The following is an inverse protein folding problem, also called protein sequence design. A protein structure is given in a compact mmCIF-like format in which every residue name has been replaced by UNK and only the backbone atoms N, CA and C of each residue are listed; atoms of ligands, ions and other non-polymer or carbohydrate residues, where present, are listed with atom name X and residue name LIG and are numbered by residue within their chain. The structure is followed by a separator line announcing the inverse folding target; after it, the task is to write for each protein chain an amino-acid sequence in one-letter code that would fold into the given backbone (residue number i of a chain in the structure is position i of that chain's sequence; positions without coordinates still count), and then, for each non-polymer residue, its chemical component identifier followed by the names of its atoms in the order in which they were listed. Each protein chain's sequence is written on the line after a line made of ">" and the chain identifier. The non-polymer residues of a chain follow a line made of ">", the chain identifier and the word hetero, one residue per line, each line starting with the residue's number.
data_IF_957990019730
#
_entry.id   IF_957990019730
#
_cell.length_a   1.000
_cell.length_b   1.000
_cell.length_c   1.000
_cell.angle_alpha   90.00
_cell.angle_beta   90.00
_cell.angle_gamma   90.00
#
_symmetry.space_group_name_H-M   'P 1'
#
loop_
_entity.id
_entity.type
_entity.pdbx_description
1 polymer ?
#
# COMPACT_ATOMS: atom_id res chain seq x y z
N UNK A 1 -13.91 9.44 24.93
CA UNK A 1 -12.40 8.95 24.23
C UNK A 1 -11.62 7.99 24.14
N UNK A 2 -12.65 6.89 23.51
CA UNK A 2 -11.48 5.44 23.31
C UNK A 2 -11.64 5.72 21.30
N UNK A 3 -10.69 6.94 21.75
CA UNK A 3 -10.95 6.64 19.95
C UNK A 3 -9.86 5.62 19.13
N UNK A 4 -9.93 4.87 18.11
CA UNK A 4 -8.90 3.35 17.91
C UNK A 4 -7.88 4.34 16.89
N UNK A 5 -6.83 4.68 17.77
CA UNK A 5 -5.63 4.78 17.24
C UNK A 5 -4.76 3.91 16.73
N UNK A 6 -4.94 2.86 16.99
CA UNK A 6 -3.99 1.74 16.37
C UNK A 6 -4.13 2.04 14.64
N UNK A 7 -5.67 2.14 14.32
CA UNK A 7 -5.62 2.31 12.88
C UNK A 7 -4.70 3.49 12.33
N UNK A 8 -4.91 4.86 12.33
CA UNK A 8 -4.26 5.53 11.50
C UNK A 8 -2.43 5.01 11.75
N UNK A 9 -1.77 4.76 12.99
CA UNK A 9 -1.00 4.40 13.22
C UNK A 9 -0.46 3.06 12.24
N UNK A 10 -1.48 2.10 11.79
CA UNK A 10 -1.30 1.50 11.09
C UNK A 10 -0.98 1.38 9.46
N UNK A 11 -1.92 2.59 9.10
CA UNK A 11 -1.89 3.19 8.04
C UNK A 11 -0.73 3.80 8.27
N UNK A 12 0.08 4.59 8.91
CA UNK A 12 1.24 5.48 8.72
C UNK A 12 2.44 4.12 8.11
N UNK A 13 2.42 3.00 9.43
CA UNK A 13 3.58 1.79 8.86
C UNK A 13 2.79 1.05 7.31
N UNK A 14 1.73 1.29 7.39
CA UNK A 14 1.51 0.82 5.60
C UNK A 14 2.25 1.94 4.97
N UNK A 15 2.32 3.19 4.79
CA UNK A 15 2.91 3.78 3.74
C UNK A 15 4.28 3.61 3.88
N UNK A 16 5.18 3.51 4.92
CA UNK A 16 6.42 3.23 5.60
C UNK A 16 6.79 1.97 4.60
N UNK A 17 6.11 1.19 4.87
CA UNK A 17 6.72 0.02 4.40
C UNK A 17 6.43 0.26 2.41
N UNK A 18 5.26 0.68 1.82
CA UNK A 18 5.59 0.62 0.93
C UNK A 18 6.90 1.47 0.46
N UNK A 19 7.12 2.98 0.88
CA UNK A 19 8.44 3.94 0.30
C UNK A 19 9.08 3.10 0.36
N UNK A 20 9.70 2.65 1.77
CA UNK A 20 10.47 1.76 1.81
C UNK A 20 11.06 0.50 0.37
N UNK A 21 9.90 -0.19 -0.01
CA UNK A 21 9.65 -1.17 -0.95
C UNK A 21 9.94 -0.60 -2.31
N UNK A 22 9.53 0.71 -2.32
CA UNK A 22 10.34 2.02 -3.80
C UNK A 22 11.49 1.73 -3.67
N UNK A 23 11.82 2.36 -2.59
CA UNK A 23 13.29 3.07 -2.81
C UNK A 23 14.54 2.31 -2.03
N UNK A 24 14.20 1.16 -1.67
CA UNK A 24 15.18 -0.08 -1.25
C UNK A 24 15.90 -0.90 -2.70
N UNK A 25 17.37 -1.11 -2.68
CA UNK A 25 18.15 -1.46 -3.75
C UNK A 25 18.06 -2.92 -3.81
N UNK A 26 17.18 -3.46 -3.35
CA UNK A 26 17.77 -5.07 -3.32
C UNK A 26 16.26 -5.23 -4.78
N UNK A 27 15.87 -4.60 -5.45
CA UNK A 27 14.89 -5.09 -6.89
C UNK A 27 16.25 -4.99 -7.75
N UNK A 28 15.68 -6.27 -8.57
CA UNK A 28 16.55 -6.98 -9.87
C UNK A 28 17.50 -6.34 -10.35
N UNK A 29 17.16 -4.82 -10.58
CA UNK A 29 16.98 -3.69 -11.42
C UNK A 29 18.52 -3.09 -10.05
N UNK A 30 18.81 -3.32 -9.26
CA UNK A 30 19.08 -2.13 -8.00
C UNK A 30 17.55 -1.47 -7.64
N UNK A 31 17.41 -0.27 -7.78
CA UNK A 31 16.32 0.59 -7.90
C UNK A 31 15.25 0.85 -8.20
N UNK A 32 13.98 0.83 -7.88
CA UNK A 32 12.85 0.88 -8.98
C UNK A 32 12.29 2.21 -9.69
N UNK A 33 13.32 3.16 -9.10
CA UNK A 33 13.68 4.62 -9.85
C UNK A 33 14.90 4.44 -10.31
N UNK A 34 15.74 3.39 -10.94
CA UNK A 34 16.96 3.69 -11.51
C UNK A 34 16.38 3.46 -13.27
N UNK A 35 17.30 4.52 -14.01
CA UNK A 35 16.98 4.46 -15.38
C UNK A 35 17.29 2.55 -16.13
N UNK A 36 18.05 2.24 -15.85
CA UNK A 36 18.46 0.80 -16.33
C UNK A 36 17.07 -0.31 -15.63
N UNK A 37 16.66 -0.12 -14.54
CA UNK A 37 15.25 -0.63 -14.30
C UNK A 37 14.49 -0.47 -15.13
N UNK A 38 14.22 0.83 -15.61
CA UNK A 38 12.72 1.41 -15.97
C UNK A 38 12.88 0.87 -17.59
N UNK A 39 14.57 0.89 -17.99
CA UNK A 39 14.39 0.47 -19.33
C UNK A 39 14.09 -1.21 -19.55
N UNK A 40 14.78 -1.60 -18.79
CA UNK A 40 15.25 -3.54 -18.50
C UNK A 40 13.98 -4.00 -18.94
N UNK A 41 12.78 -3.40 -18.80
CA UNK A 41 11.03 -4.07 -19.18
C UNK A 41 9.92 -3.25 -18.70
N UNK A 42 8.86 -2.89 -20.14
CA UNK A 42 8.28 -2.49 -19.87
C UNK A 42 7.13 -2.31 -18.61
N UNK A 43 6.95 -3.20 -18.04
CA UNK A 43 6.08 -3.63 -17.09
C UNK A 43 6.92 -2.66 -15.48
N UNK A 44 8.22 -2.77 -15.55
CA UNK A 44 8.49 -2.24 -14.45
C UNK A 44 8.46 -0.63 -13.70
N UNK A 45 7.92 -0.12 -15.10
CA UNK A 45 7.13 1.63 -14.72
C UNK A 45 5.84 1.56 -14.37
N UNK A 46 4.83 0.44 -14.48
CA UNK A 46 3.55 0.11 -14.43
C UNK A 46 4.04 -0.09 -12.81
N UNK A 47 4.79 -0.99 -12.59
CA UNK A 47 4.69 -1.59 -11.14
C UNK A 47 5.01 -0.49 -10.36
N UNK A 48 6.33 0.40 -10.73
CA UNK A 48 6.63 1.94 -9.90
C UNK A 48 5.94 2.73 -9.63
N UNK A 49 4.85 2.99 -11.25
CA UNK A 49 3.73 3.93 -10.88
C UNK A 49 2.61 3.29 -10.17
N UNK A 50 1.82 1.99 -9.92
CA UNK A 50 1.27 1.44 -9.17
C UNK A 50 1.54 1.45 -8.00
N UNK A 51 2.66 1.78 -7.37
CA UNK A 51 3.46 1.51 -6.01
C UNK A 51 2.89 2.76 -5.72
N UNK A 52 3.73 3.98 -6.12
CA UNK A 52 3.35 5.11 -6.12
C UNK A 52 2.11 5.62 -5.58
N UNK A 53 1.00 4.69 -6.47
CA UNK A 53 -0.16 5.79 -6.19
C UNK A 53 -0.54 5.06 -5.10
N UNK A 54 -0.23 3.54 -4.99
CA UNK A 54 -0.72 3.44 -3.75
C UNK A 54 -0.29 3.66 -2.27
N UNK A 55 0.72 4.54 -2.21
CA UNK A 55 1.32 4.91 -1.23
C UNK A 55 0.93 6.42 -1.26
N UNK A 56 0.66 7.27 -1.92
CA UNK A 56 0.25 8.18 -2.05
C UNK A 56 -1.01 8.11 -1.57
N UNK A 57 -1.88 7.21 -2.20
CA UNK A 57 -3.22 6.91 -1.36
C UNK A 57 -3.70 6.35 -0.19
N UNK A 58 -3.27 5.72 0.32
CA UNK A 58 -2.56 5.05 1.37
C UNK A 58 -2.15 6.85 2.93
N UNK A 59 -1.34 7.49 2.23
CA UNK A 59 -0.88 8.34 2.96
C UNK A 59 -2.31 9.70 3.70
N UNK A 60 -2.69 9.56 1.98
CA UNK A 60 -4.29 10.36 2.32
C UNK A 60 -4.77 9.58 2.82
N UNK A 61 -5.45 8.26 2.87
CA UNK A 61 -6.32 7.35 4.12
C UNK A 61 -5.41 8.13 5.33
N UNK A 62 -4.19 7.60 5.57
CA UNK A 62 -3.67 7.50 6.91
C UNK A 62 -4.24 9.39 7.06
N UNK A 63 -4.14 10.19 6.52
CA UNK A 63 -4.38 11.63 7.00
C UNK A 63 -5.58 11.81 7.52
N UNK A 64 -7.01 11.27 6.77
CA UNK A 64 -8.10 11.31 6.70
C UNK A 64 -8.90 10.44 7.92
N UNK A 65 -8.34 9.23 7.90
CA UNK A 65 -8.18 9.05 9.08
C UNK A 65 -8.23 8.98 10.56
N UNK A 66 -6.72 10.00 11.01
CA UNK A 66 -6.67 10.97 11.81
C UNK A 66 -7.24 11.85 12.16
N UNK A 67 -7.50 12.72 11.27
CA UNK A 67 -8.16 13.72 10.86
C UNK A 67 -10.03 13.47 11.93
N UNK A 68 -10.64 12.20 10.47
CA UNK A 68 -12.07 11.75 11.71
C UNK A 68 -11.52 11.38 13.25
N UNK A 69 -10.23 10.43 13.53
CA UNK A 69 -10.43 10.55 15.18
C UNK A 69 -10.76 11.68 15.59
N UNK A 70 -10.40 12.91 15.28
CA UNK A 70 -10.21 14.04 15.89
C UNK A 70 -11.62 15.01 15.63
N UNK A 71 -12.23 14.70 14.57
CA UNK A 71 -13.52 15.49 14.07
C UNK A 71 -14.76 14.69 14.15
N UNK A 72 -14.87 13.26 14.53
CA UNK A 72 -15.95 12.72 14.80
C UNK A 72 -16.69 12.59 13.24
N UNK A 73 -16.62 13.06 12.45
CA UNK A 73 -16.67 13.48 11.21
C UNK A 73 -16.87 12.06 10.04
N UNK A 74 -18.01 11.02 10.37
CA UNK A 74 -18.50 9.92 9.70
C UNK A 74 -17.99 9.95 7.93
N UNK A 75 -18.08 10.96 7.42
CA UNK A 75 -17.91 11.35 5.99
C UNK A 75 -16.29 10.85 5.67
N UNK A 76 -15.65 11.73 6.58
CA UNK A 76 -13.97 11.16 6.24
C UNK A 76 -13.34 9.93 6.80
N UNK A 77 -14.05 9.33 7.66
CA UNK A 77 -14.18 7.83 7.81
C UNK A 77 -14.44 6.88 6.36
N UNK A 78 -15.55 7.43 5.91
CA UNK A 78 -15.93 6.55 4.85
C UNK A 78 -15.03 7.10 3.45
N UNK A 79 -14.71 7.73 3.29
CA UNK A 79 -13.54 8.51 2.36
C UNK A 79 -12.17 7.53 2.35
N UNK A 80 -11.53 7.81 3.95
CA UNK A 80 -10.50 6.58 4.36
C UNK A 80 -10.50 5.23 3.82
N UNK A 81 -11.42 4.80 4.43
CA UNK A 81 -11.92 3.53 4.00
C UNK A 81 -11.78 3.22 2.30
N UNK A 82 -12.70 3.96 1.24
CA UNK A 82 -12.65 3.79 -0.16
C UNK A 82 -10.99 4.24 -0.62
N UNK A 83 -10.12 5.11 -0.35
CA UNK A 83 -9.13 5.22 -0.30
C UNK A 83 -7.98 4.08 -0.14
N UNK A 84 -8.49 3.59 1.40
CA UNK A 84 -7.55 2.42 1.38
C UNK A 84 -7.91 1.16 0.71
N UNK A 85 -9.09 0.60 0.08
CA UNK A 85 -9.34 -0.18 -0.39
C UNK A 85 -8.28 -0.28 -1.87
N UNK A 86 -8.80 1.42 -2.68
CA UNK A 86 -8.10 1.38 -3.74
C UNK A 86 -6.72 1.05 -3.66
N UNK A 87 -6.43 1.50 -2.17
CA UNK A 87 -4.37 1.70 -2.25
C UNK A 87 -4.25 0.22 -2.29
N UNK A 88 -4.85 -0.98 -1.37
CA UNK A 88 -4.87 -2.49 -1.62
C UNK A 88 -5.15 -2.93 -2.97
N UNK A 89 -5.99 -1.94 -3.91
CA UNK A 89 -6.31 -2.95 -5.29
C UNK A 89 -4.83 -2.52 -6.24
N UNK A 90 -4.30 -1.60 -6.15
CA UNK A 90 -3.17 -1.11 -6.49
C UNK A 90 -1.94 -1.79 -6.19
N UNK A 91 -1.65 -1.87 -5.10
CA UNK A 91 -0.77 -2.69 -4.42
C UNK A 91 -0.96 -4.06 -4.76
N UNK A 92 -2.07 -4.91 -5.15
CA UNK A 92 -2.04 -5.99 -5.65
C UNK A 92 -1.84 -6.48 -6.89
N UNK A 93 -2.38 -4.99 -7.34
CA UNK A 93 -1.91 -5.10 -9.04
C UNK A 93 -0.57 -5.08 -9.30
N UNK A 94 -0.25 -4.08 -8.78
CA UNK A 94 1.42 -4.02 -9.07
C UNK A 94 2.71 -5.52 -8.65
N UNK A 95 2.07 -6.64 -7.77
CA UNK A 95 2.26 -7.71 -6.94
C UNK A 95 1.87 -8.35 -8.18
N UNK A 96 0.67 -8.64 -8.69
CA UNK A 96 0.89 -9.65 -10.14
C UNK A 96 1.24 -8.96 -11.22
N UNK A 97 1.67 -7.72 -11.63
CA UNK A 97 1.80 -7.63 -12.63
C UNK A 97 3.47 -8.34 -12.60
N UNK A 98 3.63 -7.85 -11.68
CA UNK A 98 5.50 -8.87 -10.92
C UNK A 98 5.14 -10.01 -11.39
N UNK A 99 4.61 -10.67 -11.24
CA UNK A 99 4.38 -12.21 -11.35
C UNK A 99 4.14 -12.71 -12.67
N UNK A 100 3.12 -12.04 -13.29
CA UNK A 100 2.01 -12.51 -14.56
C UNK A 100 3.62 -12.64 -15.70
N UNK A 101 4.43 -11.49 -15.51
CA UNK A 101 5.70 -11.25 -16.53
C UNK A 101 7.03 -11.72 -16.27
N UNK A 102 6.83 -12.47 -15.09
CA UNK A 102 7.76 -13.46 -14.37
C UNK A 102 7.25 -14.97 -14.33
N UNK A 103 7.58 -16.05 -15.68
CA UNK A 103 7.69 -17.66 -15.06
C UNK A 103 9.01 -17.95 -14.39
N UNK A 104 8.84 -18.42 -13.42
CA UNK A 104 9.71 -18.58 -11.80
C UNK A 104 11.07 -19.05 -12.14
N UNK A 105 12.14 -18.11 -12.05
CA UNK A 105 13.88 -18.86 -11.86
C UNK A 105 13.77 -18.11 -10.45
N UNK A 106 13.66 -18.97 -8.86
CA UNK A 106 13.94 -18.77 -8.28
C UNK A 106 15.11 -18.23 -7.46
N UNK A 107 15.49 -16.91 -7.32
CA UNK A 107 15.46 -15.82 -7.18
C UNK A 107 14.66 -14.75 -6.22
N UNK A 108 14.85 -15.05 -4.94
CA UNK A 108 14.51 -14.26 -4.03
C UNK A 108 15.09 -12.74 -3.72
N UNK A 109 14.10 -11.77 -3.76
CA UNK A 109 14.56 -10.51 -3.73
C UNK A 109 13.51 -10.01 -2.91
N UNK A 110 14.05 -9.89 -1.83
CA UNK A 110 13.45 -8.75 -0.70
C UNK A 110 12.43 -8.10 -0.87
N UNK A 111 12.40 -7.14 -2.01
CA UNK A 111 11.50 -6.20 -2.54
C UNK A 111 10.20 -7.18 -3.10
N UNK A 112 9.97 -7.98 -3.25
CA UNK A 112 9.00 -9.04 -3.44
C UNK A 112 8.08 -9.41 -1.97
N UNK A 113 8.88 -9.77 -1.35
CA UNK A 113 8.52 -9.85 0.18
C UNK A 113 7.42 -8.80 0.80
N UNK A 114 8.51 -7.46 0.53
CA UNK A 114 7.89 -5.98 1.45
C UNK A 114 6.62 -5.94 0.40
N UNK A 115 6.33 -5.97 -0.67
CA UNK A 115 5.10 -6.34 -1.19
C UNK A 115 4.44 -6.80 -0.90
N UNK A 116 4.49 -7.98 -0.72
CA UNK A 116 3.58 -8.83 -0.19
C UNK A 116 2.67 -8.52 1.13
N UNK A 117 4.07 -8.33 1.96
CA UNK A 117 3.65 -7.67 3.72
C UNK A 117 3.44 -6.78 3.29
N UNK A 118 3.16 -5.24 2.55
CA UNK A 118 2.39 -4.43 2.04
C UNK A 118 1.10 -4.62 1.78
N UNK A 119 0.96 -5.83 0.73
CA UNK A 119 -0.23 -6.47 0.40
C UNK A 119 -1.35 -6.58 1.55
N UNK A 120 -0.35 -7.75 2.23
CA UNK A 120 -1.08 -8.42 3.61
C UNK A 120 -1.53 -7.48 4.89
N UNK A 121 -0.78 -6.31 5.03
CA UNK A 121 -1.11 -5.72 6.01
C UNK A 121 -2.09 -4.27 5.71
N UNK A 122 -2.47 -4.40 4.44
CA UNK A 122 -3.25 -3.18 3.72
C UNK A 122 -4.48 -3.93 3.34
N UNK A 123 -4.58 -5.09 3.23
CA UNK A 123 -5.84 -5.96 3.88
C UNK A 123 -6.29 -6.33 5.07
N UNK A 124 -5.83 -6.41 5.94
CA UNK A 124 -6.09 -6.58 7.41
C UNK A 124 -6.63 -4.99 8.03
N UNK A 125 -5.71 -3.94 7.32
CA UNK A 125 -6.24 -2.76 8.04
C UNK A 125 -7.67 -2.53 7.04
N UNK A 126 -8.05 -3.09 6.22
CA UNK A 126 -9.23 -2.39 4.98
C UNK A 126 -10.19 -3.35 5.90
N UNK A 127 -9.94 -4.38 6.23
CA UNK A 127 -10.79 -5.54 7.29
C UNK A 127 -11.08 -4.57 8.66
N UNK A 128 -9.78 -3.97 9.34
CA UNK A 128 -10.42 -3.76 10.14
C UNK A 128 -11.48 -2.51 10.22
N UNK A 129 -11.13 -1.86 9.18
CA UNK A 129 -12.30 -0.49 9.04
C UNK A 129 -13.35 -0.74 8.47
N UNK A 130 -13.56 -1.64 8.15
CA UNK A 130 -14.88 -2.46 8.04
C UNK A 130 -15.40 -2.57 9.29
N UNK A 131 -14.85 -4.04 9.74
CA UNK A 131 -15.41 -3.90 11.37
C UNK A 131 -15.80 -2.72 12.13
N UNK A 132 -14.86 -1.59 11.75
CA UNK A 132 -15.56 -0.30 12.55
C UNK A 132 -16.34 0.26 12.20
N UNK A 133 -16.97 0.16 11.06
CA UNK A 133 -18.15 0.47 10.38
C UNK A 133 -19.30 -0.15 11.04
N UNK A 134 -19.19 -1.55 11.09
CA UNK A 134 -20.56 -2.27 10.94
C UNK A 134 -20.66 -2.26 12.52
N UNK A 135 -19.75 -2.27 13.53
CA UNK A 135 -20.07 -1.62 15.09
C UNK A 135 -20.76 -0.75 15.37
N UNK A 136 -20.73 0.65 14.27
CA UNK A 136 -20.88 1.89 14.78
C UNK A 136 -22.42 2.59 13.90
N UNK A 137 -23.09 1.12 13.55
CA UNK A 137 -24.56 1.28 12.37
C UNK A 137 -25.60 0.13 13.31
#
# INVERSE_FOLDING_TARGET
>A
MTGNVGIPISLFIFVGILAFSITYQDWRCGRLFDKACLDIKPAMPIILALLCAAAILALLAAILYAVYVSTELKGLAIAAALLTVLTVCCNIAAVFYFYLDKVPKTEWYWCQLMAMFGSGLGLGIMICLLGTFCENL
#
